data_IF_450330924785
#
_entry.id   IF_450330924785
#
_cell.length_a   1.000
_cell.length_b   1.000
_cell.length_c   1.000
_cell.angle_alpha   90.00
_cell.angle_beta   90.00
_cell.angle_gamma   90.00
#
_symmetry.space_group_name_H-M   'P 1'
#
loop_
_entity.id
_entity.type
_entity.pdbx_description
1 polymer ?
#
# COMPACT_ATOMS: atom_id res chain seq x y z
N UNK A 1 3.85 -18.93 14.27
CA UNK A 1 4.29 -19.97 15.42
C UNK A 1 4.20 -18.92 16.61
N UNK A 2 4.11 -20.08 17.85
CA UNK A 2 3.93 -19.98 19.49
C UNK A 2 4.51 -20.37 20.32
N UNK A 3 5.04 -19.03 21.05
CA UNK A 3 5.73 -18.71 22.10
C UNK A 3 5.14 -18.62 23.06
N UNK A 4 5.91 -19.37 24.72
CA UNK A 4 5.21 -18.50 26.24
C UNK A 4 6.92 -18.14 26.77
N UNK A 5 6.61 -17.66 28.03
CA UNK A 5 6.90 -17.17 29.00
C UNK A 5 6.51 -17.79 30.28
N UNK A 6 8.18 -18.95 30.58
CA UNK A 6 7.97 -20.02 32.01
C UNK A 6 8.51 -19.54 32.65
N UNK A 7 8.42 -19.98 34.12
CA UNK A 7 8.83 -19.02 35.31
C UNK A 7 9.51 -20.17 36.23
N UNK A 8 10.78 -20.52 36.28
CA UNK A 8 11.03 -21.85 37.21
C UNK A 8 11.97 -21.35 38.18
N UNK A 9 11.56 -21.72 39.31
CA UNK A 9 12.52 -21.53 40.59
C UNK A 9 13.78 -22.54 40.57
N UNK A 10 14.59 -22.19 41.81
CA UNK A 10 15.36 -22.80 42.05
C UNK A 10 15.37 -23.97 42.37
N UNK A 11 14.25 -24.43 43.11
CA UNK A 11 13.74 -25.75 43.25
C UNK A 11 12.83 -26.95 41.93
N UNK A 12 12.94 -26.46 40.92
CA UNK A 12 12.33 -26.84 40.08
C UNK A 12 10.48 -26.60 39.94
N UNK A 13 10.15 -25.88 40.58
CA UNK A 13 8.61 -25.65 40.34
C UNK A 13 8.47 -24.48 39.41
N UNK A 14 6.97 -24.79 38.53
CA UNK A 14 7.14 -23.87 37.06
C UNK A 14 5.87 -23.22 37.81
N UNK A 15 5.40 -22.00 36.86
CA UNK A 15 4.15 -21.11 37.01
C UNK A 15 3.56 -22.55 35.96
N UNK A 16 2.19 -22.71 37.21
CA UNK A 16 1.16 -23.71 36.06
C UNK A 16 -0.07 -22.79 34.82
N UNK A 17 0.26 -21.43 34.64
CA UNK A 17 0.09 -21.51 33.57
C UNK A 17 0.67 -20.20 33.18
N UNK A 18 1.54 -20.80 32.14
CA UNK A 18 2.29 -19.82 30.90
C UNK A 18 1.65 -18.94 30.18
N UNK A 19 1.84 -17.95 29.81
CA UNK A 19 1.51 -16.89 29.24
C UNK A 19 2.09 -17.75 27.82
N UNK A 20 1.10 -17.92 26.68
CA UNK A 20 1.06 -18.14 25.43
C UNK A 20 0.81 -16.42 24.41
N UNK A 21 2.24 -16.55 23.42
CA UNK A 21 1.61 -15.43 22.26
C UNK A 21 2.30 -16.54 20.59
N UNK A 22 1.11 -15.94 20.38
CA UNK A 22 1.34 -15.53 18.66
C UNK A 22 1.89 -15.30 18.08
N UNK A 23 3.14 -14.89 17.09
CA UNK A 23 3.63 -14.33 16.12
C UNK A 23 2.32 -14.75 14.61
N UNK A 24 1.81 -13.91 14.52
CA UNK A 24 1.56 -13.95 13.02
C UNK A 24 2.06 -13.24 12.08
N UNK A 25 2.55 -14.16 10.97
CA UNK A 25 3.08 -13.69 9.70
C UNK A 25 2.38 -13.41 8.85
N UNK A 26 1.97 -12.15 8.23
CA UNK A 26 1.19 -11.46 7.46
C UNK A 26 1.64 -11.55 5.84
N UNK A 27 1.49 -12.09 5.12
CA UNK A 27 2.36 -11.64 3.66
C UNK A 27 2.06 -10.08 3.39
N UNK A 28 3.07 -9.42 2.83
CA UNK A 28 3.27 -7.85 2.27
C UNK A 28 2.09 -7.77 1.10
N UNK A 29 1.20 -6.78 0.93
CA UNK A 29 0.85 -6.41 -0.62
C UNK A 29 1.20 -5.65 -0.99
N UNK A 30 1.51 -5.82 -2.43
CA UNK A 30 2.37 -4.75 -3.05
C UNK A 30 1.64 -3.50 -3.02
N UNK A 31 1.92 -2.22 -2.92
CA UNK A 31 1.50 -0.84 -3.09
C UNK A 31 0.44 -1.22 -4.36
N UNK A 32 -0.52 -0.15 -4.02
CA UNK A 32 -2.09 -0.35 -5.62
C UNK A 32 -2.00 1.10 -5.70
N UNK A 33 -2.26 1.32 -6.54
CA UNK A 33 -2.76 2.76 -7.81
C UNK A 33 -3.51 2.86 -8.41
N UNK A 34 -4.26 3.87 -8.49
CA UNK A 34 -5.61 3.87 -9.67
C UNK A 34 -5.62 5.17 -9.56
N UNK A 35 -5.42 5.87 -11.22
CA UNK A 35 -6.14 6.86 -11.58
C UNK A 35 -7.32 7.07 -11.10
N UNK A 36 -7.77 8.38 -10.51
CA UNK A 36 -9.73 8.28 -10.64
C UNK A 36 -10.28 8.99 -11.51
N UNK A 37 -9.34 9.90 -11.80
CA UNK A 37 -9.42 11.59 -13.08
C UNK A 37 -8.20 11.89 -13.25
N UNK A 38 -8.00 12.60 -14.84
CA UNK A 38 -9.28 11.91 -16.03
C UNK A 38 -9.21 10.98 -16.44
N UNK A 39 -10.57 10.77 -16.64
CA UNK A 39 -10.76 9.38 -17.08
C UNK A 39 -9.91 9.15 -18.87
N UNK A 40 -9.48 8.07 -19.52
CA UNK A 40 -9.25 7.87 -20.31
C UNK A 40 -9.45 8.53 -22.19
N UNK A 41 -10.52 9.69 -21.40
CA UNK A 41 -10.89 9.94 -22.66
C UNK A 41 -11.33 11.67 -22.76
N UNK A 42 -10.53 12.12 -21.44
CA UNK A 42 -10.67 13.47 -21.19
C UNK A 42 -9.85 14.79 -22.57
N UNK A 43 -10.99 15.40 -22.50
CA UNK A 43 -10.47 16.25 -23.41
C UNK A 43 -9.74 17.71 -22.47
N UNK A 44 -8.41 17.81 -22.88
CA UNK A 44 -7.36 18.26 -22.48
C UNK A 44 -7.88 19.92 -22.72
N UNK A 45 -7.55 20.42 -21.45
CA UNK A 45 -8.18 21.87 -21.12
C UNK A 45 -7.21 22.82 -21.81
N UNK A 46 -7.65 23.95 -22.28
CA UNK A 46 -7.17 25.27 -22.76
C UNK A 46 -5.85 25.77 -22.20
N UNK A 47 -5.74 25.30 -21.21
CA UNK A 47 -4.72 25.62 -19.69
C UNK A 47 -3.56 25.12 -20.20
N UNK A 48 -3.60 23.89 -21.07
CA UNK A 48 -2.78 22.70 -20.71
C UNK A 48 -2.53 22.34 -19.50
N UNK A 49 -3.06 22.55 -18.50
CA UNK A 49 -2.71 21.94 -17.10
C UNK A 49 -4.03 20.82 -16.91
N UNK A 50 -3.47 19.57 -16.55
CA UNK A 50 -4.37 18.68 -15.99
C UNK A 50 -4.45 18.34 -15.07
N UNK A 51 -4.89 18.36 -14.01
CA UNK A 51 -5.19 17.94 -12.64
C UNK A 51 -5.17 16.05 -12.73
N UNK A 52 -4.46 15.57 -12.10
CA UNK A 52 -4.57 14.06 -11.64
C UNK A 52 -5.02 13.52 -10.22
N UNK A 53 -6.40 12.90 -10.08
CA UNK A 53 -6.33 12.49 -9.07
C UNK A 53 -6.55 10.91 -9.04
N UNK A 54 -5.88 10.38 -8.17
CA UNK A 54 -5.51 9.05 -7.71
C UNK A 54 -5.97 8.57 -6.39
N UNK A 55 -6.08 7.48 -6.34
CA UNK A 55 -6.14 6.91 -5.20
C UNK A 55 -4.72 5.43 -4.89
N UNK A 56 -4.07 5.60 -3.76
CA UNK A 56 -2.62 4.71 -3.26
C UNK A 56 -3.16 4.05 -2.30
N UNK A 57 -2.95 2.80 -2.48
CA UNK A 57 -2.82 1.92 -0.77
C UNK A 57 -2.09 1.09 -0.87
N UNK A 58 -1.80 0.81 0.51
CA UNK A 58 -0.17 0.11 1.32
C UNK A 58 -0.99 -0.30 2.38
N UNK A 59 -0.59 -1.40 2.59
CA UNK A 59 -0.60 -2.23 4.57
C UNK A 59 0.34 -1.58 5.11
N UNK A 60 1.45 -1.24 5.12
CA UNK A 60 2.46 -0.84 5.82
C UNK A 60 3.27 0.66 5.32
N UNK A 61 2.68 1.22 4.49
CA UNK A 61 2.77 2.42 4.10
C UNK A 61 3.93 2.44 3.21
N UNK A 62 4.09 3.62 2.31
CA UNK A 62 5.29 3.73 1.16
C UNK A 62 6.31 4.90 1.53
N UNK A 63 7.39 5.04 1.05
CA UNK A 63 8.45 5.74 1.23
C UNK A 63 8.51 6.76 0.59
N UNK A 64 8.16 6.57 -0.69
CA UNK A 64 8.61 7.44 -2.30
C UNK A 64 7.75 6.94 -3.08
N UNK A 65 6.64 7.95 -4.27
CA UNK A 65 6.33 7.70 -5.21
C UNK A 65 6.98 8.64 -6.44
N UNK A 66 7.23 7.65 -7.42
CA UNK A 66 7.29 8.42 -8.85
C UNK A 66 6.71 8.40 -9.50
N UNK A 67 5.84 9.34 -10.30
CA UNK A 67 4.95 8.96 -11.27
C UNK A 67 5.36 9.65 -12.95
N UNK A 68 5.25 8.90 -13.70
CA UNK A 68 5.81 9.52 -15.23
C UNK A 68 4.35 9.63 -15.96
N UNK A 69 4.17 10.58 -16.71
CA UNK A 69 2.77 10.75 -17.15
C UNK A 69 3.31 11.01 -18.54
N UNK A 70 2.54 10.54 -19.19
CA UNK A 70 2.78 10.80 -21.19
C UNK A 70 1.09 11.00 -21.69
N UNK A 71 1.67 12.57 -22.19
CA UNK A 71 0.22 12.78 -22.76
C UNK A 71 -0.17 12.59 -24.40
N UNK A 72 -0.88 12.69 -24.68
CA UNK A 72 -1.02 12.59 -26.52
C UNK A 72 -1.65 13.52 -27.27
N UNK A 73 -1.55 14.35 -28.26
CA UNK A 73 -2.56 15.20 -28.75
C UNK A 73 -2.57 14.44 -29.73
N UNK A 74 -4.34 14.11 -29.69
CA UNK A 74 -4.78 13.85 -31.82
C UNK A 74 -5.43 14.41 -32.19
N UNK A 75 -4.44 15.21 -33.21
CA UNK A 75 -5.04 16.14 -33.91
C UNK A 75 -5.84 15.78 -35.13
N UNK A 76 -7.14 16.49 -35.20
CA UNK A 76 -8.03 16.05 -36.77
C UNK A 76 -7.70 17.30 -37.56
N UNK A 77 -6.89 16.64 -38.85
CA UNK A 77 -6.65 17.67 -39.60
C UNK A 77 -8.12 17.99 -40.49
N UNK A 78 -8.69 19.21 -40.28
CA UNK A 78 -9.80 19.38 -41.18
C UNK A 78 -9.31 20.41 -42.39
N UNK A 79 -9.86 19.40 -43.45
CA UNK A 79 -8.97 20.18 -44.83
C UNK A 79 -10.21 21.28 -45.19
#
# INVERSE_FOLDING_TARGET
MNYHFEVEDSSNNKNENPIRYSVNIIQDEFPQIEITDPDQSSILPQSNLVSINYNIKDDFGFSKMHIELQYFRIGTRIN
#
